data_IF_538632580910
#
_entry.id   IF_538632580910
#
_cell.length_a   1.000
_cell.length_b   1.000
_cell.length_c   1.000
_cell.angle_alpha   90.00
_cell.angle_beta   90.00
_cell.angle_gamma   90.00
#
_symmetry.space_group_name_H-M   'P 1'
#
loop_
_entity.id
_entity.type
_entity.pdbx_description
1 polymer ?
#
# COMPACT_ATOMS: atom_id res chain seq x y z
N UNK A 1 29.15 -51.93 33.47
CA UNK A 1 28.66 -51.38 31.90
C UNK A 1 26.94 -50.50 32.15
N UNK A 2 27.46 -49.56 31.81
CA UNK A 2 26.12 -48.07 31.89
C UNK A 2 25.27 -48.57 30.22
N UNK A 3 24.36 -48.54 30.65
CA UNK A 3 23.34 -48.72 29.25
C UNK A 3 23.35 -47.24 28.66
N UNK A 4 23.90 -47.21 27.62
CA UNK A 4 23.88 -46.27 26.57
C UNK A 4 22.73 -45.95 25.61
N UNK A 5 21.60 -45.04 26.06
CA UNK A 5 20.63 -44.84 25.69
C UNK A 5 20.78 -43.80 24.48
N UNK A 6 20.16 -44.72 23.39
CA UNK A 6 20.19 -44.08 22.16
C UNK A 6 19.32 -42.77 22.18
N UNK A 7 19.74 -41.84 21.22
CA UNK A 7 18.44 -40.32 21.62
C UNK A 7 17.43 -41.25 20.65
N UNK A 8 17.12 -41.80 19.62
CA UNK A 8 16.24 -42.17 19.15
C UNK A 8 15.14 -42.89 19.99
N UNK A 9 15.73 -44.17 20.70
CA UNK A 9 15.15 -44.37 22.10
C UNK A 9 14.21 -43.85 22.87
N UNK A 10 15.44 -42.83 23.53
CA UNK A 10 14.70 -41.78 24.47
C UNK A 10 13.64 -40.61 23.92
N UNK A 11 14.03 -40.26 22.52
CA UNK A 11 12.73 -39.68 21.67
C UNK A 11 11.39 -40.82 21.64
N UNK A 12 11.76 -42.09 21.38
CA UNK A 12 10.39 -42.76 21.22
C UNK A 12 9.53 -43.01 22.84
N UNK A 13 10.41 -42.77 23.48
CA UNK A 13 9.94 -43.27 25.06
C UNK A 13 9.24 -42.19 25.43
N UNK A 14 9.88 -40.49 24.86
CA UNK A 14 9.31 -39.51 25.68
C UNK A 14 7.60 -38.93 24.78
N UNK A 15 7.84 -39.45 23.30
CA UNK A 15 6.63 -39.46 22.35
C UNK A 15 5.95 -40.80 23.02
N UNK A 16 5.78 -41.20 23.16
CA UNK A 16 4.83 -42.51 23.67
C UNK A 16 4.80 -42.17 25.14
N UNK A 17 4.93 -41.73 25.88
CA UNK A 17 4.73 -41.23 26.70
C UNK A 17 3.56 -39.72 27.18
N UNK A 18 4.29 -39.11 26.37
CA UNK A 18 3.35 -37.52 26.79
C UNK A 18 2.69 -37.68 25.04
N UNK A 19 2.83 -38.16 23.95
CA UNK A 19 2.87 -37.51 22.77
C UNK A 19 0.92 -37.63 22.73
N UNK A 20 0.25 -38.78 23.64
CA UNK A 20 -1.28 -38.65 23.58
C UNK A 20 -1.89 -37.43 24.86
N UNK A 21 -1.07 -36.99 25.58
CA UNK A 21 -1.60 -35.82 26.23
C UNK A 21 -1.53 -34.71 25.89
N UNK A 22 -0.48 -34.84 25.08
CA UNK A 22 -0.59 -33.21 24.30
C UNK A 22 -0.98 -33.18 23.13
N UNK A 23 -1.27 -34.35 22.55
CA UNK A 23 -2.26 -34.02 20.67
C UNK A 23 -3.61 -33.71 20.80
N UNK A 24 -4.46 -33.90 21.94
CA UNK A 24 -5.40 -32.78 22.48
C UNK A 24 -5.95 -31.69 22.13
N UNK A 25 -4.65 -30.87 23.21
CA UNK A 25 -4.89 -30.00 23.20
C UNK A 25 -4.39 -28.96 21.95
N UNK A 26 -3.07 -30.01 21.42
CA UNK A 26 -2.57 -28.66 20.11
C UNK A 26 -3.31 -29.01 19.25
N UNK A 27 -4.39 -30.36 19.34
CA UNK A 27 -5.14 -30.32 18.23
C UNK A 27 -6.33 -29.52 18.56
N UNK A 28 -6.75 -28.93 19.56
CA UNK A 28 -7.71 -27.73 19.72
C UNK A 28 -7.59 -26.49 19.60
N UNK A 29 -5.93 -26.54 19.74
CA UNK A 29 -5.42 -25.12 19.59
C UNK A 29 -5.28 -25.18 18.07
N UNK A 30 -4.78 -25.73 17.34
CA UNK A 30 -4.64 -25.90 15.65
C UNK A 30 -5.81 -25.80 15.14
N UNK A 31 -7.38 -25.96 15.83
CA UNK A 31 -8.66 -26.27 15.23
C UNK A 31 -9.59 -25.49 16.05
N UNK A 32 -8.37 -24.62 17.10
CA UNK A 32 -9.01 -23.17 17.50
C UNK A 32 -8.74 -21.78 16.55
N UNK A 33 -7.38 -22.14 15.71
CA UNK A 33 -7.18 -21.84 14.87
C UNK A 33 -7.43 -21.33 13.70
N UNK A 34 -7.89 -22.61 13.33
CA UNK A 34 -8.55 -22.71 11.94
C UNK A 34 -10.17 -22.44 12.28
N UNK A 35 -10.97 -22.72 13.15
CA UNK A 35 -12.18 -22.01 13.20
C UNK A 35 -12.12 -20.43 13.61
N UNK A 36 -10.60 -19.83 14.31
CA UNK A 36 -10.74 -18.21 14.33
C UNK A 36 -10.27 -17.45 13.02
N UNK A 37 -9.73 -18.57 11.73
CA UNK A 37 -9.32 -17.83 10.52
C UNK A 37 -10.74 -18.01 10.10
N UNK A 38 -11.62 -19.00 10.54
CA UNK A 38 -13.14 -18.66 9.97
C UNK A 38 -13.76 -16.88 10.51
N UNK A 39 -13.45 -16.47 11.11
CA UNK A 39 -14.19 -15.76 12.22
C UNK A 39 -13.02 -14.40 12.18
N UNK A 40 -11.90 -14.24 11.94
CA UNK A 40 -11.21 -13.30 11.75
C UNK A 40 -11.30 -13.10 10.52
N UNK A 41 -11.72 -11.80 9.48
CA UNK A 41 -11.09 -11.75 8.04
C UNK A 41 -9.40 -11.85 7.85
N UNK A 42 -9.45 -12.59 6.50
CA UNK A 42 -7.91 -12.81 6.26
C UNK A 42 -7.94 -11.39 5.54
N UNK A 43 -6.41 -10.17 5.62
CA UNK A 43 -6.42 -9.62 4.99
C UNK A 43 -5.90 -9.46 3.87
N UNK A 44 -6.38 -9.56 2.92
CA UNK A 44 -5.87 -9.99 1.44
C UNK A 44 -5.03 -9.29 1.09
N UNK A 45 -3.39 -9.90 0.60
CA UNK A 45 -2.29 -9.21 0.70
C UNK A 45 -1.98 -9.25 -1.05
N UNK A 46 -2.73 -9.87 -1.46
CA UNK A 46 -3.00 -10.00 -2.94
C UNK A 46 -3.69 -8.89 -4.00
N UNK A 47 -3.81 -8.97 -5.45
CA UNK A 47 -3.98 -8.59 -5.82
C UNK A 47 -5.58 -7.18 -5.90
N UNK A 48 -6.05 -6.22 -6.19
CA UNK A 48 -7.69 -6.31 -5.86
C UNK A 48 -8.57 -7.29 -6.42
N UNK A 49 -9.48 -7.03 -5.34
CA UNK A 49 -10.85 -8.45 -5.92
C UNK A 49 -11.23 -8.20 -6.94
N UNK A 50 -11.38 -7.11 -7.32
CA UNK A 50 -12.11 -6.48 -8.88
C UNK A 50 -11.17 -5.48 -9.68
N UNK A 51 -10.90 -5.64 -11.00
CA UNK A 51 -10.25 -4.95 -11.83
C UNK A 51 -11.19 -3.31 -11.70
N UNK A 52 -10.39 -2.50 -11.72
CA UNK A 52 -11.36 -1.23 -11.26
C UNK A 52 -11.26 -0.33 -12.67
N UNK A 53 -9.47 -0.41 -13.18
CA UNK A 53 -9.26 0.45 -14.12
C UNK A 53 -8.72 -0.57 -15.45
N UNK A 54 -9.41 0.43 -16.57
CA UNK A 54 -9.28 -0.12 -17.95
C UNK A 54 -8.04 0.10 -18.02
N UNK A 55 -6.66 -0.38 -19.14
CA UNK A 55 -5.27 -0.39 -19.17
C UNK A 55 -5.10 1.00 -19.16
N UNK A 56 -5.94 1.49 -20.05
CA UNK A 56 -5.58 3.39 -20.17
C UNK A 56 -5.65 3.74 -19.12
N UNK A 57 -7.09 3.85 -18.14
CA UNK A 57 -7.12 4.43 -16.48
C UNK A 57 -5.67 4.07 -15.96
N UNK A 58 -5.24 2.68 -15.86
CA UNK A 58 -3.91 2.30 -15.41
C UNK A 58 -3.00 3.18 -15.84
N UNK A 59 -2.74 2.86 -17.32
CA UNK A 59 -1.25 3.22 -17.67
C UNK A 59 -1.52 5.46 -16.92
N UNK A 60 -2.66 5.93 -16.67
CA UNK A 60 -2.88 6.88 -16.68
C UNK A 60 -2.22 7.36 -14.86
N UNK A 61 -3.35 6.60 -14.24
CA UNK A 61 -3.37 6.40 -12.78
C UNK A 61 -1.38 6.63 -12.28
N UNK A 62 -0.83 5.45 -12.75
CA UNK A 62 0.57 5.13 -13.02
C UNK A 62 1.20 6.67 -12.78
N UNK A 63 1.29 7.00 -14.20
CA UNK A 63 1.86 8.25 -14.54
C UNK A 63 1.30 9.49 -13.78
N UNK A 64 0.71 9.82 -13.57
CA UNK A 64 -0.26 11.29 -12.76
C UNK A 64 0.62 10.85 -11.17
N UNK A 65 0.63 9.60 -10.55
CA UNK A 65 1.05 9.63 -9.70
C UNK A 65 2.63 9.53 -9.41
N UNK A 66 3.30 9.41 -10.12
CA UNK A 66 4.60 9.81 -9.85
C UNK A 66 4.80 11.24 -10.06
N UNK A 67 4.04 12.49 -10.67
CA UNK A 67 3.51 13.37 -10.96
C UNK A 67 3.59 13.74 -9.50
N UNK A 68 3.00 13.21 -8.39
CA UNK A 68 2.50 13.74 -7.52
C UNK A 68 3.65 13.73 -6.29
N UNK A 69 4.41 12.59 -6.49
CA UNK A 69 5.32 12.05 -5.82
C UNK A 69 6.78 11.76 -6.46
N UNK A 70 7.37 12.19 -7.35
CA UNK A 70 8.42 11.67 -8.21
C UNK A 70 9.68 11.06 -7.04
N UNK A 71 10.33 10.13 -8.18
CA UNK A 71 11.61 10.00 -7.76
C UNK A 71 12.72 11.12 -7.47
N UNK A 72 12.98 11.39 -6.20
CA UNK A 72 14.14 12.19 -6.12
C UNK A 72 15.23 11.63 -5.81
N UNK A 73 15.77 11.79 -4.26
CA UNK A 73 16.69 11.35 -3.35
C UNK A 73 15.89 10.25 -2.72
N UNK A 74 15.18 9.66 -2.91
CA UNK A 74 14.08 9.17 -2.03
C UNK A 74 13.12 8.02 -3.27
N UNK A 75 12.76 7.45 -3.48
CA UNK A 75 11.98 6.20 -4.58
C UNK A 75 10.26 7.23 -4.57
N UNK A 76 9.76 7.05 -5.85
CA UNK A 76 9.08 7.04 -5.88
C UNK A 76 7.84 6.94 -5.68
N UNK A 77 6.58 7.27 -6.09
CA UNK A 77 4.87 6.62 -6.22
C UNK A 77 4.95 5.47 -6.59
N UNK A 78 5.44 5.40 -8.17
CA UNK A 78 5.61 3.92 -8.53
C UNK A 78 6.53 2.95 -8.19
N UNK A 79 7.68 3.70 -7.77
CA UNK A 79 9.04 2.57 -6.51
C UNK A 79 7.80 1.93 -5.11
N UNK A 80 6.72 2.68 -4.58
CA UNK A 80 6.28 2.40 -3.55
C UNK A 80 4.97 1.73 -3.72
N UNK A 81 5.17 1.37 -4.98
CA UNK A 81 3.63 0.72 -5.56
C UNK A 81 2.07 1.60 -5.11
N UNK A 82 2.30 2.42 -5.13
CA UNK A 82 0.92 3.79 -4.87
C UNK A 82 -0.24 3.05 -6.02
N UNK A 83 -0.04 3.32 -7.09
CA UNK A 83 -1.10 3.23 -8.28
C UNK A 83 -1.60 1.26 -7.93
N UNK A 84 -1.05 0.53 -7.20
CA UNK A 84 -1.85 -0.67 -7.19
C UNK A 84 -2.66 -0.43 -5.67
N UNK A 85 -1.74 -0.30 -4.60
CA UNK A 85 -2.41 0.04 -3.37
C UNK A 85 -3.72 1.13 -3.46
N UNK A 86 -3.77 2.13 -4.52
CA UNK A 86 -5.00 3.06 -5.36
C UNK A 86 -6.11 2.07 -5.73
N UNK A 87 -5.73 1.29 -6.79
CA UNK A 87 -6.80 0.05 -7.40
C UNK A 87 -7.61 -1.07 -6.61
N UNK A 88 -6.62 -1.38 -5.45
CA UNK A 88 -6.67 -1.73 -4.37
C UNK A 88 -7.95 -1.55 -3.18
N UNK A 89 -7.51 -0.13 -3.04
CA UNK A 89 -8.20 0.45 -2.10
C UNK A 89 -9.81 0.89 -2.56
N UNK A 90 -9.72 1.24 -4.08
CA UNK A 90 -10.95 1.52 -4.44
C UNK A 90 -11.66 0.10 -4.96
N UNK A 91 -11.32 -1.64 -5.09
CA UNK A 91 -11.97 -2.40 -5.50
C UNK A 91 -12.21 -2.65 -4.11
N UNK A 92 -11.65 -3.22 -2.91
CA UNK A 92 -12.00 -3.61 -1.81
C UNK A 92 -12.73 -2.70 -0.81
N UNK A 93 -12.77 -1.60 -0.65
CA UNK A 93 -13.23 -0.73 0.40
C UNK A 93 -13.86 0.60 0.11
N UNK A 94 -13.28 1.21 -1.12
CA UNK A 94 -13.91 2.59 -1.13
C UNK A 94 -16.08 1.85 -1.57
N UNK A 95 -16.20 3.77 -0.82
CA UNK A 95 -17.65 3.20 -1.79
C UNK A 95 -18.00 3.66 -2.78
N UNK A 96 -19.37 3.44 -3.25
CA UNK A 96 -19.43 3.71 -4.80
C UNK A 96 -19.07 5.46 -4.82
N UNK A 97 -19.42 6.43 -4.27
CA UNK A 97 -19.65 7.47 -3.99
C UNK A 97 -17.95 8.09 -3.96
N UNK A 98 -17.07 7.60 -3.46
CA UNK A 98 -15.48 7.67 -3.63
C UNK A 98 -15.28 7.12 -4.81
N UNK A 99 -15.50 5.76 -5.00
CA UNK A 99 -14.75 5.52 -6.66
C UNK A 99 -15.27 6.41 -7.97
N UNK A 100 -16.46 6.54 -7.87
CA UNK A 100 -16.69 7.86 -8.94
C UNK A 100 -16.23 8.92 -9.46
N UNK A 101 -15.64 9.62 -8.68
CA UNK A 101 -15.29 10.88 -9.16
C UNK A 101 -13.17 10.48 -9.36
N UNK A 102 -12.96 9.58 -9.09
CA UNK A 102 -11.78 9.04 -9.43
C UNK A 102 -11.80 8.31 -10.65
N UNK A 103 -12.91 7.35 -11.10
CA UNK A 103 -12.55 6.94 -12.67
C UNK A 103 -13.04 8.09 -13.65
N UNK A 104 -14.23 9.23 -13.24
CA UNK A 104 -14.62 10.01 -13.75
C UNK A 104 -13.41 11.32 -14.17
N UNK A 105 -12.65 11.72 -13.59
CA UNK A 105 -11.38 12.17 -13.36
C UNK A 105 -10.34 11.49 -14.22
N UNK A 106 -9.85 10.52 -13.96
CA UNK A 106 -9.12 9.53 -15.05
C UNK A 106 -9.66 9.96 -16.38
N UNK A 107 -10.80 9.78 -17.17
CA UNK A 107 -11.42 10.04 -18.61
C UNK A 107 -11.45 11.17 -19.11
N UNK A 108 -11.83 12.56 -18.03
CA UNK A 108 -11.55 13.60 -17.73
C UNK A 108 -10.11 14.43 -18.39
N UNK A 109 -9.03 13.88 -17.80
CA UNK A 109 -7.61 13.93 -17.71
C UNK A 109 -7.31 13.53 -19.24
N UNK A 110 -7.82 11.98 -19.54
CA UNK A 110 -7.08 11.20 -20.76
C UNK A 110 -7.89 12.08 -22.15
N UNK A 111 -9.49 12.53 -22.30
CA UNK A 111 -10.17 13.37 -23.02
C UNK A 111 -9.22 14.44 -23.24
N UNK A 112 -9.57 15.43 -21.90
CA UNK A 112 -7.76 16.71 -22.09
C UNK A 112 -7.15 16.69 -22.87
N UNK A 113 -5.88 15.85 -22.37
CA UNK A 113 -4.52 14.99 -23.16
C UNK A 113 -4.79 14.90 -24.70
N UNK A 114 -5.95 14.15 -24.92
CA UNK A 114 -6.16 13.92 -26.43
C UNK A 114 -6.96 15.00 -26.66
N UNK A 115 -7.33 16.18 -26.34
CA UNK A 115 -7.76 17.41 -27.02
C UNK A 115 -6.72 17.99 -27.30
N UNK A 116 -5.91 18.52 -25.96
CA UNK A 116 -4.63 19.51 -25.96
C UNK A 116 -3.33 18.78 -26.88
N UNK A 117 -2.91 17.69 -26.03
CA UNK A 117 -1.47 17.38 -26.41
C UNK A 117 -1.84 16.66 -27.24
N UNK A 118 -2.71 16.09 -28.16
CA UNK A 118 -2.71 14.80 -28.91
C UNK A 118 -2.18 13.64 -28.85
N UNK A 119 -2.01 13.22 -27.54
CA UNK A 119 -1.36 11.96 -26.78
C UNK A 119 -2.04 11.49 -25.70
N UNK A 120 -2.22 9.94 -25.69
CA UNK A 120 -2.60 9.68 -24.59
C UNK A 120 -2.22 10.60 -23.00
N UNK A 121 -2.77 10.61 -21.81
CA UNK A 121 -2.42 11.30 -20.78
C UNK A 121 -1.11 10.49 -20.06
N UNK A 122 -0.76 9.04 -19.97
CA UNK A 122 0.29 8.53 -19.65
C UNK A 122 1.62 9.05 -20.73
N UNK A 123 1.25 8.97 -21.97
CA UNK A 123 2.09 9.10 -22.55
C UNK A 123 2.60 10.65 -23.09
N UNK A 124 1.76 11.45 -21.93
CA UNK A 124 2.45 12.95 -22.37
C UNK A 124 3.38 13.30 -21.68
N UNK A 125 4.25 14.49 -22.43
CA UNK A 125 5.52 15.10 -21.41
C UNK A 125 5.17 15.54 -19.78
N UNK A 126 6.42 15.13 -18.99
CA UNK A 126 5.86 15.56 -17.37
C UNK A 126 5.48 16.71 -17.15
N UNK A 127 5.88 18.12 -17.97
CA UNK A 127 5.00 18.88 -18.06
C UNK A 127 3.76 19.24 -18.35
N UNK A 128 3.28 18.79 -19.56
CA UNK A 128 1.93 18.28 -20.38
C UNK A 128 0.95 17.60 -18.99
N UNK A 129 1.55 16.51 -18.18
CA UNK A 129 0.76 15.85 -17.26
C UNK A 129 0.97 16.71 -15.64
N UNK A 130 1.81 17.57 -15.81
CA UNK A 130 1.48 18.95 -14.64
C UNK A 130 0.92 19.84 -14.70
N UNK A 131 0.30 20.04 -16.58
CA UNK A 131 -0.54 21.38 -16.63
C UNK A 131 -1.34 20.80 -16.79
N UNK A 132 -2.44 19.30 -16.80
CA UNK A 132 -3.28 18.33 -16.62
C UNK A 132 -3.46 18.14 -15.01
N UNK A 133 -2.82 18.16 -14.36
CA UNK A 133 -2.93 18.24 -12.70
C UNK A 133 -3.58 19.41 -12.88
N UNK A 134 -2.69 20.38 -12.81
CA UNK A 134 -2.91 21.91 -12.53
C UNK A 134 -4.37 22.02 -12.34
N UNK A 135 -4.71 22.15 -14.50
CA UNK A 135 -6.23 21.94 -14.52
C UNK A 135 -7.32 21.44 -14.18
N UNK A 136 -7.06 20.36 -13.75
CA UNK A 136 -8.09 19.24 -12.56
C UNK A 136 -8.38 20.32 -11.26
N UNK A 137 -7.55 20.32 -10.48
CA UNK A 137 -7.09 21.46 -9.39
C UNK A 137 -7.29 22.16 -9.44
N UNK A 138 -7.24 23.18 -10.47
CA UNK A 138 -8.34 24.61 -10.64
C UNK A 138 -9.64 24.39 -11.04
N UNK A 139 -10.40 23.23 -11.64
CA UNK A 139 -11.72 23.48 -11.83
C UNK A 139 -11.99 23.37 -12.90
N UNK A 140 -10.49 23.38 -14.15
CA UNK A 140 -10.96 24.13 -15.39
C UNK A 140 -11.53 22.75 -16.21
N UNK A 141 -11.20 21.57 -15.69
CA UNK A 141 -12.09 20.83 -15.81
C UNK A 141 -13.35 20.00 -14.99
N UNK A 142 -14.20 19.71 -16.26
CA UNK A 142 -15.71 19.77 -15.43
C UNK A 142 -15.64 18.43 -14.17
N UNK A 143 -14.84 17.76 -14.33
CA UNK A 143 -14.42 16.48 -12.91
C UNK A 143 -13.24 16.31 -12.43
N UNK A 144 -12.45 17.80 -13.09
CA UNK A 144 -11.55 18.10 -12.48
C UNK A 144 -11.22 18.37 -10.76
N UNK A 145 -11.92 19.08 -10.35
CA UNK A 145 -11.89 19.55 -8.91
C UNK A 145 -12.47 18.53 -8.30
N UNK A 146 -13.62 17.39 -8.41
CA UNK A 146 -13.78 16.31 -7.88
C UNK A 146 -12.88 15.28 -7.72
N UNK A 147 -12.12 15.10 -8.30
CA UNK A 147 -10.68 13.94 -8.93
C UNK A 147 -9.88 14.57 -8.10
N UNK A 148 -9.16 15.55 -8.10
CA UNK A 148 -7.61 16.43 -7.76
C UNK A 148 -7.48 15.67 -6.35
N UNK A 149 -8.71 16.10 -5.96
CA UNK A 149 -8.24 15.98 -3.71
C UNK A 149 -8.12 14.91 -3.46
N UNK A 150 -9.46 13.95 -3.81
CA UNK A 150 -9.39 12.68 -3.49
C UNK A 150 -7.97 11.83 -4.11
N UNK A 151 -7.74 12.14 -5.40
CA UNK A 151 -6.46 11.43 -5.82
C UNK A 151 -5.40 11.72 -5.43
N UNK A 152 -4.94 13.23 -5.13
CA UNK A 152 -3.74 13.48 -4.87
C UNK A 152 -3.83 13.08 -3.24
N UNK A 153 -4.84 13.07 -2.33
CA UNK A 153 -4.89 12.08 -1.02
C UNK A 153 -4.74 10.57 -1.01
N UNK A 154 -5.06 9.97 -2.07
CA UNK A 154 -4.84 8.91 -2.07
C UNK A 154 -3.36 8.71 -2.17
N UNK A 155 -3.12 9.04 -3.12
CA UNK A 155 -0.81 9.25 -3.28
C UNK A 155 -0.37 9.06 -2.13
N UNK A 156 -0.68 10.38 -1.56
CA UNK A 156 0.29 11.12 0.03
C UNK A 156 -0.44 9.83 0.93
N UNK A 157 -1.39 9.40 0.94
CA UNK A 157 -1.69 8.20 1.92
C UNK A 157 -0.75 6.88 1.45
N UNK A 158 -1.23 6.54 0.18
CA UNK A 158 -0.15 4.99 -0.24
C UNK A 158 1.31 5.05 -0.20
N UNK A 159 1.78 6.33 -0.28
CA UNK A 159 3.14 6.31 -0.18
C UNK A 159 3.92 6.61 1.38
N UNK A 160 2.81 7.51 2.41
CA UNK A 160 3.40 7.82 3.62
C UNK A 160 3.07 6.24 4.19
N UNK A 161 2.14 5.49 3.67
CA UNK A 161 1.98 4.40 4.47
C UNK A 161 2.76 3.31 4.17
N UNK A 162 3.95 3.68 3.21
CA UNK A 162 4.58 2.16 2.25
C UNK A 162 5.46 2.06 3.40
N UNK A 163 6.65 1.15 2.69
CA UNK A 163 7.79 0.68 3.36
C UNK A 163 8.89 1.59 3.12
N UNK A 164 8.75 2.57 1.47
CA UNK A 164 10.05 3.08 1.37
C UNK A 164 9.08 4.30 1.95
N UNK A 165 8.26 5.29 2.38
CA UNK A 165 7.64 6.22 3.00
C UNK A 165 7.85 6.17 4.14
N UNK A 166 8.15 5.16 4.95
CA UNK A 166 8.14 4.92 6.07
C UNK A 166 9.57 4.85 6.92
N UNK A 167 10.43 4.60 6.00
CA UNK A 167 11.85 4.20 6.25
C UNK A 167 13.17 4.77 5.44
N UNK A 168 12.46 5.00 4.01
CA UNK A 168 13.31 5.85 3.48
C UNK A 168 13.37 7.44 3.24
N UNK A 169 11.72 7.79 3.22
CA UNK A 169 11.76 9.40 3.26
C UNK A 169 11.53 10.06 4.40
N UNK A 170 11.00 8.87 5.42
CA UNK A 170 11.07 9.47 6.62
C UNK A 170 12.31 8.96 7.82
N UNK A 171 12.74 9.48 8.98
CA UNK A 171 13.47 8.70 9.80
C UNK A 171 12.68 7.82 10.76
N UNK A 172 12.73 6.29 10.52
CA UNK A 172 12.40 5.33 10.94
C UNK A 172 12.89 5.04 12.82
N UNK A 173 11.90 5.09 13.99
CA UNK A 173 12.34 5.10 15.38
C UNK A 173 10.67 4.52 15.59
N UNK A 174 10.96 2.92 15.56
CA UNK A 174 10.14 1.73 15.99
C UNK A 174 9.73 1.91 17.35
N UNK A 175 10.73 2.58 18.04
CA UNK A 175 10.49 2.00 19.68
C UNK A 175 11.37 4.22 19.86
N UNK A 176 10.28 5.13 20.11
CA UNK A 176 10.27 6.33 20.39
C UNK A 176 10.99 6.04 21.92
N UNK A 177 12.34 6.31 22.41
CA UNK A 177 12.77 6.76 23.87
C UNK A 177 12.18 7.64 24.08
N UNK A 178 13.51 8.92 25.17
CA UNK A 178 12.85 9.71 25.61
C UNK A 178 11.94 10.76 24.57
N UNK A 179 11.23 11.97 25.03
CA UNK A 179 10.88 12.92 23.97
C UNK A 179 12.16 14.33 24.38
N UNK A 180 12.67 14.47 23.46
CA UNK A 180 13.27 15.81 23.38
C UNK A 180 12.74 16.75 22.43
N UNK A 181 12.38 17.95 23.55
CA UNK A 181 11.36 18.86 22.29
C UNK A 181 12.34 19.84 22.09
N UNK A 182 14.01 19.89 22.17
CA UNK A 182 15.10 20.71 22.10
C UNK A 182 15.89 20.07 20.50
N UNK A 183 15.47 19.09 20.64
CA UNK A 183 16.37 17.98 19.71
C UNK A 183 16.48 19.09 18.17
N UNK A 184 17.83 18.90 17.71
CA UNK A 184 17.95 19.82 16.39
C UNK A 184 17.67 19.75 15.44
N UNK A 185 16.83 19.88 14.60
CA UNK A 185 16.14 19.56 13.26
C UNK A 185 18.07 19.48 12.63
N UNK A 186 18.47 19.62 12.34
CA UNK A 186 20.05 19.52 11.32
C UNK A 186 20.56 18.21 11.88
N UNK A 187 20.46 17.63 12.67
CA UNK A 187 20.78 16.00 12.93
C UNK A 187 19.95 15.14 12.27
N UNK A 188 18.88 15.43 12.00
CA UNK A 188 17.93 14.39 11.62
C UNK A 188 17.63 14.96 9.82
N UNK A 189 17.25 15.93 10.04
CA UNK A 189 17.04 16.66 8.45
C UNK A 189 15.66 16.07 7.94
N UNK A 190 14.83 15.10 8.37
CA UNK A 190 13.81 13.97 8.29
C UNK A 190 12.87 14.06 9.06
N UNK A 191 11.31 14.03 9.17
CA UNK A 191 10.42 13.75 9.78
C UNK A 191 9.91 12.28 10.20
N UNK A 192 9.80 12.38 11.83
CA UNK A 192 10.26 10.77 12.14
C UNK A 192 9.18 10.13 12.00
N UNK A 193 9.23 9.09 11.74
CA UNK A 193 8.18 8.12 11.84
C UNK A 193 8.00 6.87 12.84
N UNK A 194 7.25 6.16 13.57
CA UNK A 194 7.32 5.30 13.84
C UNK A 194 6.55 4.21 13.93
#
# INVERSE_FOLDING_TARGET
MTPHIDRRHALAGITAMFGSSLFAPIARAAGAVEQARGTIPVISDGPPSVAIFTPIQRATMVALSERVIPTTDTPGAIAAKVPEFIEKMLADWASPDDKTPIIAGLNAIEARSQSVNKVAAAKATAAQQDMLLTEAMEGVLPEGRAFFEPFRQLVITGYYTSEIGITQEREYLPVPGEYNGAYPYSNVNKVYSA
#
